data_IF_699462171786
#
_entry.id   IF_699462171786
#
_cell.length_a   1.000
_cell.length_b   1.000
_cell.length_c   1.000
_cell.angle_alpha   90.00
_cell.angle_beta   90.00
_cell.angle_gamma   90.00
#
_symmetry.space_group_name_H-M   'P 1'
#
loop_
_entity.id
_entity.type
_entity.pdbx_description
1 polymer ?
#
# COMPACT_ATOMS: atom_id res chain seq x y z
N UNK A 1 5.01 -7.82 16.26
CA UNK A 1 3.20 -7.79 16.24
C UNK A 1 2.76 -9.21 16.15
N UNK A 2 2.31 -9.59 16.90
CA UNK A 2 1.78 -11.24 16.54
C UNK A 2 0.61 -11.44 16.40
N UNK A 3 0.16 -10.79 15.67
CA UNK A 3 -1.21 -10.57 14.48
C UNK A 3 -0.94 -11.43 13.59
N UNK A 4 -2.08 -12.09 13.15
CA UNK A 4 -2.54 -13.69 12.56
C UNK A 4 -1.09 -12.74 10.91
N UNK A 5 -0.60 -14.02 10.84
CA UNK A 5 0.93 -13.53 9.91
C UNK A 5 0.07 -13.81 8.58
N UNK A 6 -0.53 -14.42 8.08
CA UNK A 6 -1.40 -14.30 6.79
C UNK A 6 -1.86 -13.10 6.61
N UNK A 7 -2.59 -12.83 7.30
CA UNK A 7 -3.07 -11.32 7.16
C UNK A 7 -2.43 -10.09 6.91
N UNK A 8 -1.40 -10.29 7.70
CA UNK A 8 0.01 -9.31 7.91
C UNK A 8 0.56 -9.27 6.61
N UNK A 9 1.05 -10.45 6.37
CA UNK A 9 1.23 -10.84 4.74
C UNK A 9 0.66 -10.27 3.55
N UNK A 10 -0.70 -10.64 3.51
CA UNK A 10 -2.00 -10.15 2.69
C UNK A 10 -1.61 -8.68 2.50
N UNK A 11 -1.86 -8.15 3.90
CA UNK A 11 -2.34 -6.34 3.70
C UNK A 11 -0.91 -5.83 3.28
N UNK A 12 0.21 -6.52 4.26
CA UNK A 12 1.78 -5.83 3.51
C UNK A 12 1.74 -5.62 2.00
N UNK A 13 1.46 -6.70 1.44
CA UNK A 13 1.75 -7.38 -0.10
C UNK A 13 0.55 -5.71 -1.13
N UNK A 14 -0.41 -5.85 -0.24
CA UNK A 14 -1.42 -4.91 -1.07
C UNK A 14 -0.60 -3.11 -0.95
N UNK A 15 0.38 -3.23 0.40
CA UNK A 15 1.65 -1.26 0.28
C UNK A 15 2.32 -1.69 -0.70
N UNK A 16 2.75 -3.23 -0.73
CA UNK A 16 3.89 -2.67 -1.45
C UNK A 16 3.82 -2.77 -3.27
N UNK A 17 2.68 -3.83 -3.19
CA UNK A 17 1.46 -3.42 -4.59
C UNK A 17 0.99 -1.94 -4.74
N UNK A 18 0.25 -1.62 -4.16
CA UNK A 18 0.05 0.22 -4.32
C UNK A 18 1.82 1.29 -4.60
N UNK A 19 2.61 1.12 -3.97
CA UNK A 19 4.11 1.65 -4.27
C UNK A 19 5.04 1.35 -5.62
N UNK A 20 4.57 0.23 -6.34
CA UNK A 20 4.77 -0.40 -7.38
C UNK A 20 3.96 0.09 -8.47
N UNK A 21 2.68 0.27 -8.53
CA UNK A 21 1.47 0.51 -9.50
C UNK A 21 0.93 2.11 -9.55
N UNK A 22 1.51 2.36 -8.15
CA UNK A 22 1.08 3.94 -8.56
C UNK A 22 2.54 4.58 -9.77
N UNK A 23 3.41 4.73 -9.66
CA UNK A 23 4.38 4.81 -10.76
C UNK A 23 4.04 4.52 -11.92
N UNK A 24 3.82 2.92 -12.08
CA UNK A 24 3.44 2.30 -13.09
C UNK A 24 2.65 3.35 -14.11
N UNK A 25 1.55 3.41 -13.16
CA UNK A 25 -0.08 3.48 -13.77
C UNK A 25 -0.22 5.00 -13.99
N UNK A 26 0.74 6.22 -13.64
CA UNK A 26 0.73 7.40 -13.80
C UNK A 26 0.88 7.81 -14.89
N UNK A 27 1.36 7.40 -15.87
CA UNK A 27 1.95 7.27 -17.35
C UNK A 27 0.86 7.18 -17.95
N UNK A 28 -0.71 6.77 -17.82
CA UNK A 28 -1.58 6.70 -17.89
C UNK A 28 -2.74 7.30 -17.60
N UNK A 29 -2.31 8.24 -16.91
CA UNK A 29 -3.06 9.04 -15.96
C UNK A 29 -4.08 8.47 -14.88
N UNK A 30 -3.42 7.43 -14.42
CA UNK A 30 -3.97 6.72 -13.29
C UNK A 30 -3.63 7.05 -11.98
N UNK A 31 -3.78 7.03 -10.85
CA UNK A 31 -3.21 7.72 -9.33
C UNK A 31 -3.10 5.66 -8.38
N UNK A 32 -2.71 5.70 -7.81
CA UNK A 32 -3.29 4.42 -7.21
C UNK A 32 -2.18 4.68 -5.72
N UNK A 33 -3.11 4.62 -4.65
CA UNK A 33 -2.95 4.82 -3.05
C UNK A 33 -3.30 4.01 -2.21
N UNK A 34 -2.96 4.10 -1.15
CA UNK A 34 -3.60 2.91 -0.26
C UNK A 34 -3.89 3.51 0.93
N UNK A 35 -4.99 3.06 1.74
CA UNK A 35 -5.66 3.94 2.96
C UNK A 35 -5.04 2.33 3.99
N UNK A 36 -4.41 2.52 4.98
CA UNK A 36 -4.07 1.47 6.01
C UNK A 36 -4.86 1.85 7.63
N UNK A 37 -6.26 1.50 7.73
CA UNK A 37 -6.81 2.00 8.70
C UNK A 37 -6.19 1.07 9.61
N UNK A 38 -6.04 1.85 11.11
CA UNK A 38 -6.24 0.90 12.57
C UNK A 38 -7.39 0.73 12.75
N UNK A 39 -8.21 0.47 14.09
CA UNK A 39 -9.54 -0.29 14.14
C UNK A 39 -10.28 0.92 13.72
N UNK A 40 -11.35 0.06 12.96
CA UNK A 40 -12.57 0.76 12.92
C UNK A 40 -13.73 -0.02 12.64
N UNK A 41 -14.64 0.43 13.67
CA UNK A 41 -15.63 -0.34 13.87
C UNK A 41 -16.76 -0.17 12.68
N UNK A 42 -16.62 -1.71 12.11
CA UNK A 42 -17.31 -1.98 10.63
C UNK A 42 -18.45 -3.16 11.13
N UNK A 43 -18.78 -3.46 9.74
CA UNK A 43 -19.80 -4.61 9.98
C UNK A 43 -19.24 -6.16 9.74
N UNK A 44 -17.65 -5.95 9.73
CA UNK A 44 -16.72 -6.91 9.75
C UNK A 44 -16.13 -7.65 11.00
N UNK A 45 -16.88 -7.10 11.85
CA UNK A 45 -16.26 -7.10 13.43
C UNK A 45 -17.99 -7.92 14.01
N UNK A 46 -17.61 -9.05 14.62
CA UNK A 46 -17.83 -9.92 15.15
C UNK A 46 -19.19 -8.53 15.96
N UNK A 47 -20.44 -8.65 16.41
CA UNK A 47 -21.48 -8.23 16.84
C UNK A 47 -21.04 -7.12 18.54
N UNK A 48 -20.80 -8.54 19.44
CA UNK A 48 -20.33 -8.06 20.50
C UNK A 48 -18.79 -7.24 20.64
N UNK A 49 -18.38 -7.38 19.66
CA UNK A 49 -16.88 -6.13 19.69
C UNK A 49 -17.24 -4.73 20.06
N UNK A 50 -18.15 -4.49 19.76
CA UNK A 50 -18.70 -3.18 20.47
C UNK A 50 -18.79 -2.88 21.69
N UNK A 51 -19.19 -3.63 22.49
CA UNK A 51 -19.03 -3.89 24.19
C UNK A 51 -18.03 -3.83 24.48
N UNK A 52 -17.01 -4.35 23.78
CA UNK A 52 -16.05 -5.02 24.73
C UNK A 52 -14.97 -4.38 24.27
N UNK A 53 -14.30 -3.46 23.25
CA UNK A 53 -13.53 -2.84 22.60
C UNK A 53 -13.41 -1.91 23.23
N UNK A 54 -12.04 -0.98 23.85
CA UNK A 54 -11.92 -0.48 24.48
C UNK A 54 -12.62 1.20 23.08
N UNK A 55 -13.01 2.26 23.49
CA UNK A 55 -13.67 2.99 22.42
C UNK A 55 -12.77 4.28 22.45
N UNK A 56 -11.96 4.51 23.17
CA UNK A 56 -11.01 5.67 22.89
C UNK A 56 -9.67 5.04 21.71
N UNK A 57 -9.89 3.79 21.29
CA UNK A 57 -8.74 3.09 20.25
C UNK A 57 -9.69 3.16 19.38
N UNK A 58 -10.55 3.44 18.90
CA UNK A 58 -11.34 3.47 18.03
C UNK A 58 -11.30 4.53 16.92
N UNK A 59 -10.63 4.49 15.78
CA UNK A 59 -10.75 5.23 14.51
C UNK A 59 -12.25 5.86 14.11
N UNK A 60 -12.44 6.76 14.00
CA UNK A 60 -13.61 7.17 13.21
C UNK A 60 -13.59 7.11 12.14
N UNK A 61 -14.90 6.61 11.46
CA UNK A 61 -15.25 6.85 10.33
C UNK A 61 -15.06 7.81 9.30
N UNK A 62 -14.83 9.26 9.86
CA UNK A 62 -14.66 10.49 9.36
C UNK A 62 -13.41 10.40 9.21
N UNK A 63 -12.27 9.86 9.85
CA UNK A 63 -11.08 9.80 9.72
C UNK A 63 -10.47 8.89 7.87
N UNK A 64 -11.76 8.10 7.43
CA UNK A 64 -10.99 7.40 6.28
C UNK A 64 -11.90 8.01 5.43
N UNK A 65 -13.34 9.03 5.68
CA UNK A 65 -13.76 10.14 4.53
C UNK A 65 -12.08 11.06 4.45
N UNK A 66 -11.71 12.02 5.58
CA UNK A 66 -10.59 12.43 5.67
C UNK A 66 -9.89 12.03 4.14
N UNK A 67 -9.17 10.88 4.60
CA UNK A 67 -8.11 9.97 3.75
C UNK A 67 -8.27 10.11 2.48
N UNK A 68 -9.49 9.71 2.29
CA UNK A 68 -10.38 9.62 0.44
C UNK A 68 -10.57 11.05 0.16
N UNK A 69 -11.16 12.25 0.60
CA UNK A 69 -10.91 13.40 0.29
C UNK A 69 -9.29 13.78 -0.24
N UNK A 70 -8.58 13.67 0.23
CA UNK A 70 -7.10 13.99 0.59
C UNK A 70 -6.65 13.30 -0.51
N UNK A 71 -7.38 12.18 -1.55
CA UNK A 71 -6.68 11.52 -2.33
C UNK A 71 -7.18 11.81 -3.41
N UNK A 72 -8.19 12.11 -3.62
CA UNK A 72 -9.42 12.84 -4.70
C UNK A 72 -9.28 13.66 -5.39
N UNK A 73 -9.10 14.98 -3.94
CA UNK A 73 -8.75 16.16 -4.32
C UNK A 73 -7.62 16.70 -4.91
N UNK A 74 -6.62 15.72 -5.08
CA UNK A 74 -4.74 15.53 -5.43
C UNK A 74 -4.53 14.57 -6.50
N UNK A 75 -4.49 14.72 -7.70
CA UNK A 75 -4.24 14.17 -9.00
C UNK A 75 -2.79 14.26 -8.58
N UNK A 76 -1.69 14.75 -7.96
CA UNK A 76 -0.39 14.61 -8.28
C UNK A 76 -0.20 13.18 -7.14
N UNK A 77 -1.14 12.91 -5.97
CA UNK A 77 -0.88 12.09 -4.80
C UNK A 77 -0.80 10.40 -5.89
N UNK A 78 0.24 9.77 -5.97
CA UNK A 78 0.00 8.02 -6.72
C UNK A 78 1.29 7.53 -5.88
N UNK A 79 0.97 6.03 -5.30
CA UNK A 79 2.27 5.38 -4.74
C UNK A 79 2.21 5.35 -3.12
N UNK A 80 1.25 6.29 -2.68
CA UNK A 80 1.12 6.58 -1.37
C UNK A 80 0.50 5.75 -0.38
N UNK A 81 1.05 5.73 0.61
CA UNK A 81 0.51 4.48 1.94
C UNK A 81 -0.10 5.58 3.09
N UNK A 82 -0.92 5.50 3.72
CA UNK A 82 -1.75 6.21 4.88
C UNK A 82 -2.07 5.42 6.10
N UNK A 83 -1.72 5.66 6.99
CA UNK A 83 -1.72 4.76 8.27
C UNK A 83 -3.14 5.80 8.64
N UNK A 84 -4.22 5.20 8.91
CA UNK A 84 -5.17 6.44 9.88
C UNK A 84 -5.16 6.11 11.23
N UNK A 85 -5.52 6.65 12.24
CA UNK A 85 -4.89 6.39 13.91
C UNK A 85 -5.84 7.46 14.49
N UNK A 86 -7.17 7.20 14.85
CA UNK A 86 -7.88 8.40 15.50
C UNK A 86 -8.27 8.97 14.95
N UNK A 87 -8.21 10.26 15.09
CA UNK A 87 -8.41 11.80 14.40
C UNK A 87 -7.49 12.21 12.97
N UNK A 88 -6.30 11.16 12.98
CA UNK A 88 -5.22 11.83 12.40
C UNK A 88 -5.18 10.68 11.09
N UNK A 89 -3.78 11.63 10.37
CA UNK A 89 -3.61 10.61 9.15
C UNK A 89 -2.04 10.45 9.18
N UNK A 90 -1.09 9.53 8.76
CA UNK A 90 -0.09 9.51 9.17
C UNK A 90 0.70 9.15 7.56
N UNK A 91 1.34 9.71 6.44
CA UNK A 91 1.87 8.96 5.35
C UNK A 91 2.98 8.38 5.76
N UNK A 92 3.13 7.19 5.05
CA UNK A 92 4.02 6.17 5.21
C UNK A 92 5.20 6.05 4.00
N UNK A 93 6.03 6.88 4.18
CA UNK A 93 7.17 6.48 2.99
C UNK A 93 7.66 5.01 3.17
N UNK A 94 8.35 4.80 2.34
CA UNK A 94 8.54 3.39 1.87
C UNK A 94 10.54 3.72 3.06
N UNK A 95 11.15 2.38 3.64
CA UNK A 95 12.71 2.38 4.34
C UNK A 95 13.30 2.96 3.12
N UNK A 96 14.10 3.75 3.61
CA UNK A 96 15.31 4.07 2.62
C UNK A 96 16.24 2.93 2.07
N UNK A 97 16.28 3.17 0.89
CA UNK A 97 17.22 2.41 -0.27
C UNK A 97 19.01 2.28 0.81
N UNK A 98 19.28 0.82 1.15
CA UNK A 98 20.03 0.40 1.33
C UNK A 98 21.25 1.59 1.11
N UNK A 99 21.58 1.69 -0.31
CA UNK A 99 22.65 2.20 -1.09
C UNK A 99 21.85 2.47 -2.57
N UNK A 100 23.17 3.27 -2.63
CA UNK A 100 22.11 4.17 -4.30
C UNK A 100 22.24 2.62 -5.63
N UNK A 101 22.74 1.53 -5.32
CA UNK A 101 22.73 0.45 -6.30
C UNK A 101 21.39 0.10 -6.11
N UNK A 102 20.79 0.18 -4.56
CA UNK A 102 19.91 -0.68 -4.39
C UNK A 102 18.39 0.36 -5.05
N UNK A 103 18.75 1.90 -4.90
CA UNK A 103 17.68 2.47 -5.27
C UNK A 103 17.71 2.87 -6.70
N UNK A 104 18.93 2.87 -7.44
CA UNK A 104 19.11 2.56 -9.22
C UNK A 104 17.94 1.75 -9.37
N UNK A 105 18.26 -0.06 -8.82
CA UNK A 105 17.78 -0.83 -9.62
C UNK A 105 16.06 -0.88 -8.75
N UNK A 106 15.77 -0.10 -8.00
CA UNK A 106 14.33 0.31 -7.99
C UNK A 106 13.81 1.47 -8.92
N UNK A 107 14.45 2.62 -8.90
CA UNK A 107 13.96 3.43 -9.96
C UNK A 107 14.40 3.34 -11.33
N UNK A 108 15.18 2.82 -12.04
CA UNK A 108 15.78 3.05 -13.29
C UNK A 108 16.59 1.71 -13.91
N UNK A 109 16.30 0.49 -13.13
CA UNK A 109 16.14 -0.72 -14.15
C UNK A 109 15.23 -1.19 -14.93
N UNK A 110 14.16 -0.92 -14.88
CA UNK A 110 12.81 -0.71 -15.30
C UNK A 110 13.36 -1.29 -17.14
N UNK A 111 13.63 0.04 -17.61
CA UNK A 111 14.15 -0.25 -19.41
C UNK A 111 14.74 -1.55 -19.78
N UNK A 112 15.82 -2.12 -18.88
CA UNK A 112 16.67 -3.06 -18.94
C UNK A 112 15.72 -4.43 -18.75
N UNK A 113 14.84 -4.51 -17.81
CA UNK A 113 13.58 -5.61 -17.86
C UNK A 113 13.14 -6.09 -18.77
N UNK A 114 12.34 -4.52 -19.46
CA UNK A 114 11.52 -4.57 -20.25
C UNK A 114 12.25 -4.93 -21.81
N UNK A 115 13.81 -4.41 -22.04
CA UNK A 115 14.59 -4.97 -22.95
C UNK A 115 14.95 -6.80 -23.16
N UNK A 116 14.90 -6.74 -21.85
CA UNK A 116 15.33 -8.61 -21.63
C UNK A 116 13.96 -9.48 -21.70
N UNK A 117 12.90 -9.15 -21.69
CA UNK A 117 11.84 -9.73 -21.68
C UNK A 117 11.06 -9.41 -23.25
N UNK A 118 11.99 -8.75 -24.31
CA UNK A 118 11.48 -9.01 -25.49
C UNK A 118 12.37 -10.32 -26.04
N UNK A 119 12.97 -11.00 -25.61
CA UNK A 119 13.64 -12.35 -25.99
C UNK A 119 13.04 -13.09 -24.89
N UNK A 120 12.93 -14.46 -25.34
CA UNK A 120 11.96 -15.25 -24.77
C UNK A 120 13.09 -16.22 -24.27
N UNK A 121 13.20 -16.43 -22.54
CA UNK A 121 14.22 -17.35 -22.26
C UNK A 121 14.01 -18.65 -23.10
N UNK A 122 15.58 -18.99 -23.39
CA UNK A 122 15.65 -20.58 -23.75
C UNK A 122 14.77 -21.40 -23.22
N UNK A 123 14.01 -22.02 -24.07
CA UNK A 123 12.68 -23.13 -23.43
C UNK A 123 14.06 -24.26 -22.66
N UNK A 124 13.78 -24.78 -21.36
CA UNK A 124 14.26 -25.25 -20.68
C UNK A 124 13.86 -26.81 -21.48
N UNK A 125 14.62 -27.32 -22.01
CA UNK A 125 14.28 -28.58 -22.27
C UNK A 125 13.98 -29.82 -21.18
N UNK A 126 13.12 -30.18 -21.27
CA UNK A 126 12.47 -30.71 -19.31
C UNK A 126 13.62 -31.39 -18.72
N UNK A 127 12.94 -31.12 -17.70
CA UNK A 127 13.77 -31.78 -16.27
C UNK A 127 12.30 -32.77 -16.26
#
# INVERSE_FOLDING_TARGET
METNPLYTTAKYGIVGLTRASGPALAKEGITVNCICPAFIMTNLCPSHIKDIFPKEHITPMSTVLKAFDTFIDNDDMTGQSVELSLGELYFRKQPEWANESQRWLGEDSDGFWAEAYKTPAPMRNGV
#
